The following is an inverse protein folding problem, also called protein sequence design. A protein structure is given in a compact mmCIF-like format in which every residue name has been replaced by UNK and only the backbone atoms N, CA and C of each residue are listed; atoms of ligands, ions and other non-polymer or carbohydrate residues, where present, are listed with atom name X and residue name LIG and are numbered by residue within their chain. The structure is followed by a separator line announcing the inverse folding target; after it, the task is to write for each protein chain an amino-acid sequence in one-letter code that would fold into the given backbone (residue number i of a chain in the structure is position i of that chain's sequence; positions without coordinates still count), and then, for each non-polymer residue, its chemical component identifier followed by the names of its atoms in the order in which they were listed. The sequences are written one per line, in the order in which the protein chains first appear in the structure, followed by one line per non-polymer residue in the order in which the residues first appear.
data_IF_572405439193
#
_entry.id   IF_572405439193
#
_cell.length_a   1.000
_cell.length_b   1.000
_cell.length_c   1.000
_cell.angle_alpha   90.00
_cell.angle_beta   90.00
_cell.angle_gamma   90.00
#
_symmetry.space_group_name_H-M   'P 1'
#
loop_
_entity.id
_entity.type
_entity.pdbx_description
1 polymer ?
#
# COMPACT_ATOMS: atom_id res chain seq x y z
N UNK A 1 -0.72 9.42 -3.01
CA UNK A 1 -1.31 9.01 -3.44
C UNK A 1 -1.87 10.15 -4.37
N UNK A 2 -2.25 9.75 -5.54
CA UNK A 2 -3.91 10.49 -6.10
C UNK A 2 -4.98 8.93 -6.25
N UNK A 3 -6.30 9.31 -5.72
CA UNK A 3 -7.13 8.55 -5.79
C UNK A 3 -8.44 9.11 -6.47
N UNK A 4 -8.61 8.01 -7.84
CA UNK A 4 -10.15 8.58 -8.08
C UNK A 4 -10.96 7.65 -7.90
N UNK A 5 -12.35 8.87 -7.62
CA UNK A 5 -13.97 7.73 -6.77
C UNK A 5 -14.53 8.30 -8.33
N UNK A 6 -15.10 6.72 -8.45
CA UNK A 6 -16.93 7.19 -9.14
C UNK A 6 -17.73 7.38 -8.39
N UNK A 7 -18.71 7.54 -8.70
CA UNK A 7 -20.00 7.13 -7.50
C UNK A 7 -20.94 8.61 -7.66
N UNK A 8 -21.65 8.15 -6.62
CA UNK A 8 -22.96 9.59 -6.56
C UNK A 8 -22.07 9.64 -5.30
N UNK A 9 -22.19 11.05 -4.89
CA UNK A 9 -21.67 11.56 -4.00
C UNK A 9 -22.39 11.02 -2.57
N UNK A 10 -22.54 9.54 -2.16
CA UNK A 10 -23.21 8.84 -1.00
C UNK A 10 -22.13 9.41 0.42
N UNK A 11 -23.23 8.83 1.67
CA UNK A 11 -22.29 9.33 2.58
C UNK A 11 -21.18 8.24 2.90
N UNK A 12 -21.16 7.11 2.06
CA UNK A 12 -20.09 6.03 2.22
C UNK A 12 -18.92 7.14 0.85
N UNK A 13 -19.12 7.49 0.16
CA UNK A 13 -17.95 8.06 -1.00
C UNK A 13 -17.52 9.47 -0.54
N UNK A 14 -18.52 10.54 0.74
CA UNK A 14 -17.99 11.10 1.00
C UNK A 14 -16.89 10.70 2.14
N UNK A 15 -17.58 9.63 2.92
CA UNK A 15 -16.42 9.48 4.05
C UNK A 15 -15.20 8.88 3.45
N UNK A 16 -15.42 7.90 2.86
CA UNK A 16 -14.22 7.91 2.04
C UNK A 16 -13.25 8.82 1.15
N UNK A 17 -13.62 9.88 0.77
CA UNK A 17 -13.09 10.83 -0.02
C UNK A 17 -12.42 11.76 1.18
N UNK A 18 -13.24 12.06 2.70
CA UNK A 18 -12.51 12.77 3.60
C UNK A 18 -11.73 11.84 4.22
N UNK A 19 -11.35 10.45 4.67
CA UNK A 19 -10.74 9.63 5.24
C UNK A 19 -9.08 9.88 4.11
N UNK A 20 -9.48 9.69 2.99
CA UNK A 20 -8.01 9.65 1.98
C UNK A 20 -7.73 11.08 1.87
N UNK A 21 -8.84 12.37 1.87
CA UNK A 21 -7.73 13.41 2.10
C UNK A 21 -7.56 13.88 3.57
N UNK A 22 -7.96 13.08 4.80
CA UNK A 22 -7.33 13.47 5.82
C UNK A 22 -5.57 12.82 5.46
N UNK A 23 -5.34 11.63 5.33
CA UNK A 23 -4.12 10.58 4.85
C UNK A 23 -3.57 11.31 4.05
N UNK A 24 -4.13 12.69 3.39
CA UNK A 24 -2.94 13.56 2.77
C UNK A 24 -2.65 12.72 1.20
N UNK A 25 -3.64 12.08 0.69
CA UNK A 25 -3.98 11.65 -0.65
C UNK A 25 -4.94 13.01 -1.68
N UNK A 26 -4.38 12.85 -2.76
CA UNK A 26 -5.37 13.95 -3.86
C UNK A 26 -6.61 12.87 -3.67
N UNK A 27 -8.06 13.80 -3.86
CA UNK A 27 -8.56 12.33 -4.52
C UNK A 27 -9.88 13.40 -5.35
N UNK A 28 -9.73 12.89 -6.66
CA UNK A 28 -10.82 13.81 -7.66
C UNK A 28 -12.15 12.23 -7.77
N UNK A 29 -12.79 13.45 -7.59
CA UNK A 29 -14.70 12.78 -7.56
C UNK A 29 -14.93 12.46 -8.88
N UNK A 30 -15.64 11.50 -9.35
CA UNK A 30 -16.41 11.79 -10.83
C UNK A 30 -17.82 11.81 -10.06
N UNK A 31 -18.67 13.00 -10.14
CA UNK A 31 -20.28 12.22 -9.88
C UNK A 31 -20.76 12.26 -11.04
N UNK A 32 -21.67 11.43 -10.93
CA UNK A 32 -22.54 11.16 -12.19
C UNK A 32 -23.97 12.10 -11.67
N UNK A 33 -24.48 12.95 -12.52
CA UNK A 33 -25.41 13.46 -12.10
C UNK A 33 -27.27 13.31 -12.54
N UNK A 34 -27.73 12.26 -12.02
CA UNK A 34 -28.79 11.84 -13.15
C UNK A 34 -29.89 12.42 -12.90
N UNK A 35 -30.30 13.01 -14.13
CA UNK A 35 -31.26 14.37 -13.98
C UNK A 35 -32.83 13.76 -13.27
N UNK A 36 -33.22 12.23 -13.30
CA UNK A 36 -34.23 11.82 -12.39
C UNK A 36 -34.01 12.12 -11.19
N UNK A 37 -33.05 11.89 -10.42
CA UNK A 37 -32.43 11.57 -9.02
C UNK A 37 -32.36 13.39 -8.58
N UNK A 38 -33.25 13.85 -8.89
CA UNK A 38 -33.21 15.35 -8.36
C UNK A 38 -33.28 15.70 -6.57
N UNK A 39 -33.90 14.69 -5.63
CA UNK A 39 -33.85 14.52 -4.73
C UNK A 39 -32.21 14.47 -3.32
N UNK A 40 -31.15 14.08 -4.51
CA UNK A 40 -29.95 14.14 -4.01
C UNK A 40 -28.95 15.09 -4.14
N UNK A 41 -29.71 15.80 -4.94
CA UNK A 41 -28.83 17.06 -5.90
C UNK A 41 -28.31 18.14 -4.31
N UNK A 42 -29.35 18.18 -3.58
CA UNK A 42 -28.82 19.16 -2.17
C UNK A 42 -28.10 18.80 -1.13
N UNK A 43 -28.30 17.75 -1.32
CA UNK A 43 -27.17 16.82 0.17
C UNK A 43 -25.69 16.44 -0.66
N UNK A 44 -26.13 16.08 -1.93
CA UNK A 44 -24.40 16.37 -2.70
C UNK A 44 -23.66 17.96 -3.04
N UNK A 45 -24.59 19.07 -2.28
CA UNK A 45 -23.99 20.20 -2.87
C UNK A 45 -23.17 20.45 -1.57
N UNK A 46 -23.81 20.04 -0.66
CA UNK A 46 -23.29 20.42 1.20
C UNK A 46 -22.20 19.40 1.13
N UNK A 47 -22.32 18.28 1.12
CA UNK A 47 -21.27 17.08 0.66
C UNK A 47 -20.21 17.85 0.14
N UNK A 48 -20.09 17.91 -0.97
CA UNK A 48 -18.82 18.65 -1.59
C UNK A 48 -18.39 20.24 -0.95
N UNK A 49 -19.22 21.02 -0.53
CA UNK A 49 -18.95 22.32 -0.05
C UNK A 49 -18.21 22.24 1.20
N UNK A 50 -18.92 20.81 2.24
CA UNK A 50 -17.84 20.37 3.40
C UNK A 50 -16.09 19.64 3.16
N UNK A 51 -16.22 18.69 2.05
CA UNK A 51 -15.15 18.11 1.14
C UNK A 51 -14.28 19.18 0.83
N UNK A 52 -14.90 20.42 -0.01
CA UNK A 52 -13.76 21.79 -0.29
C UNK A 52 -13.36 22.69 0.79
N UNK A 53 -13.94 22.65 2.07
CA UNK A 53 -13.50 23.01 3.28
C UNK A 53 -12.10 22.31 4.22
N UNK A 54 -12.44 21.35 3.75
CA UNK A 54 -11.34 20.30 3.88
C UNK A 54 -9.98 20.51 3.26
N UNK A 55 -9.89 21.16 2.25
CA UNK A 55 -8.98 21.09 1.16
C UNK A 55 -8.69 22.43 1.20
N UNK A 56 -9.12 23.62 2.01
CA UNK A 56 -8.19 24.77 2.67
C UNK A 56 -7.24 24.69 3.42
N UNK A 57 -7.34 23.54 3.65
CA UNK A 57 -6.03 22.90 4.35
C UNK A 57 -5.02 22.76 3.69
N UNK A 58 -4.71 23.61 2.66
CA UNK A 58 -3.56 22.80 1.38
C UNK A 58 -3.60 21.44 0.41
N UNK A 59 -4.30 20.79 0.48
CA UNK A 59 -4.76 19.04 0.06
C UNK A 59 -5.46 19.36 -1.16
N UNK A 60 -5.26 18.81 -1.99
CA UNK A 60 -5.97 18.91 -3.63
C UNK A 60 -7.11 17.65 -3.89
N UNK A 61 -8.34 18.07 -3.52
CA UNK A 61 -9.49 17.19 -3.81
C UNK A 61 -10.54 18.27 -5.20
N UNK A 62 -11.00 17.96 -6.04
CA UNK A 62 -11.80 18.10 -7.05
C UNK A 62 -12.57 17.33 -7.13
N UNK A 63 -13.85 17.85 -7.67
CA UNK A 63 -15.29 17.46 -8.11
C UNK A 63 -14.95 17.47 -9.71
N UNK A 64 -15.88 16.61 -10.04
CA UNK A 64 -16.14 16.55 -11.78
C UNK A 64 -17.57 16.34 -11.89
N UNK A 65 -18.55 16.74 -12.81
CA UNK A 65 -20.10 16.02 -13.13
C UNK A 65 -19.94 15.62 -14.62
N UNK A 66 -20.57 14.63 -14.61
CA UNK A 66 -20.54 13.65 -15.67
C UNK A 66 -21.86 13.41 -15.99
N UNK A 67 -22.55 13.56 -17.12
CA UNK A 67 -24.07 13.22 -17.52
C UNK A 67 -24.22 11.99 -17.60
N UNK A 68 -23.04 11.17 -17.98
CA UNK A 68 -23.15 9.65 -18.41
C UNK A 68 -21.90 9.32 -17.87
N UNK A 69 -21.96 8.00 -17.94
CA UNK A 69 -21.23 6.69 -17.78
C UNK A 69 -19.98 6.89 -19.10
N UNK A 70 -21.04 7.36 -20.89
CA UNK A 70 -19.96 6.98 -21.48
C UNK A 70 -18.80 8.43 -21.56
N UNK A 71 -19.64 9.53 -20.66
CA UNK A 71 -18.97 10.84 -20.92
C UNK A 71 -17.77 11.13 -19.95
N UNK A 72 -17.92 10.31 -18.70
CA UNK A 72 -16.66 10.14 -17.87
C UNK A 72 -15.19 10.06 -18.26
N UNK A 73 -14.95 9.34 -19.41
CA UNK A 73 -13.81 8.97 -20.09
C UNK A 73 -13.32 10.46 -20.65
N UNK A 74 -13.94 11.30 -21.66
CA UNK A 74 -13.73 12.21 -21.71
C UNK A 74 -13.39 13.89 -20.93
N UNK A 75 -14.51 13.79 -19.73
CA UNK A 75 -14.20 14.52 -18.84
C UNK A 75 -12.73 14.04 -18.09
N UNK A 76 -12.58 12.71 -18.10
CA UNK A 76 -11.69 12.70 -17.89
C UNK A 76 -9.78 13.26 -18.53
N UNK A 77 -10.14 13.09 -19.89
CA UNK A 77 -9.30 13.31 -20.63
C UNK A 77 -8.79 14.37 -20.63
N UNK A 78 -9.46 15.68 -20.63
CA UNK A 78 -10.15 16.95 -20.42
C UNK A 78 -9.12 17.63 -19.57
N UNK A 79 -9.57 16.67 -17.85
CA UNK A 79 -8.91 17.69 -16.71
C UNK A 79 -7.58 16.81 -16.30
N UNK A 80 -7.51 15.57 -16.84
CA UNK A 80 -6.03 15.05 -16.70
C UNK A 80 -5.52 14.18 -18.03
N UNK A 81 -4.59 15.27 -18.47
CA UNK A 81 -3.85 14.17 -19.35
C UNK A 81 -3.12 13.35 -19.68
N UNK A 82 -3.05 12.52 -18.61
CA UNK A 82 -3.07 11.22 -18.30
C UNK A 82 -3.81 10.39 -16.84
N UNK A 83 -4.65 9.68 -17.16
CA UNK A 83 -5.38 8.92 -16.00
C UNK A 83 -4.32 8.30 -15.26
N UNK A 84 -3.31 7.70 -16.35
CA UNK A 84 -1.90 7.13 -15.13
C UNK A 84 -1.50 7.59 -14.12
N UNK A 85 -1.75 8.44 -13.53
CA UNK A 85 -1.55 9.93 -12.82
C UNK A 85 -2.35 9.26 -11.34
N UNK A 86 -3.10 8.10 -11.45
CA UNK A 86 -4.02 7.66 -10.50
C UNK A 86 -3.37 6.78 -10.29
N UNK A 87 -3.18 6.16 -8.89
CA UNK A 87 -2.61 5.08 -8.47
C UNK A 87 -3.58 4.16 -7.85
N UNK A 88 -5.01 4.42 -7.08
CA UNK A 88 -6.33 3.75 -7.24
C UNK A 88 -7.55 4.36 -7.63
N UNK A 89 -8.22 3.32 -8.46
CA UNK A 89 -9.54 3.36 -8.53
C UNK A 89 -10.71 3.40 -8.25
N UNK A 90 -11.03 4.03 -6.99
CA UNK A 90 -12.74 3.45 -6.34
C UNK A 90 -14.01 3.46 -7.17
N UNK A 91 -14.89 2.41 -6.96
CA UNK A 91 -16.10 2.66 -7.32
C UNK A 91 -17.18 2.69 -6.19
N UNK A 92 -17.50 3.91 -5.89
CA UNK A 92 -18.68 3.89 -4.68
C UNK A 92 -19.96 4.09 -5.04
N UNK A 93 -20.65 3.14 -5.12
CA UNK A 93 -22.31 3.20 -5.34
C UNK A 93 -23.23 3.09 -4.35
N UNK A 94 -24.12 4.12 -4.46
CA UNK A 94 -25.02 4.20 -3.24
C UNK A 94 -26.05 3.47 -4.00
N UNK A 95 -26.70 2.53 -2.96
CA UNK A 95 -27.97 1.43 -3.37
C UNK A 95 -29.37 2.59 -3.70
N UNK A 96 -29.92 2.86 -4.27
CA UNK A 96 -30.96 3.78 -4.71
C UNK A 96 -32.23 2.87 -3.92
N UNK A 97 -33.32 3.65 -2.80
CA UNK A 97 -33.80 3.11 -1.79
C UNK A 97 -35.57 3.05 -2.86
N UNK A 98 -35.38 1.85 -3.61
CA UNK A 98 -36.88 1.56 -4.29
C UNK A 98 -37.10 0.41 -4.57
N UNK A 99 -38.60 -0.14 -4.38
CA UNK A 99 -38.96 -1.37 -4.30
C UNK A 99 -38.47 -2.33 -5.83
N UNK A 100 -37.76 -3.16 -5.46
CA UNK A 100 -37.99 -4.79 -6.64
C UNK A 100 -36.87 -4.19 -8.28
N UNK A 101 -35.22 -4.71 -7.55
CA UNK A 101 -34.12 -4.80 -8.57
C UNK A 101 -33.65 -3.21 -9.22
N UNK A 102 -33.08 -2.11 -8.43
CA UNK A 102 -32.84 -0.82 -8.72
C UNK A 102 -31.15 -1.61 -8.06
N UNK A 103 -30.67 -2.53 -7.52
CA UNK A 103 -29.27 -2.64 -7.45
C UNK A 103 -28.96 -3.19 -8.68
N UNK A 104 -29.45 -4.12 -9.27
CA UNK A 104 -29.06 -4.44 -10.39
C UNK A 104 -28.55 -3.80 -11.78
N UNK A 105 -29.16 -2.96 -11.91
CA UNK A 105 -29.27 -1.86 -12.86
C UNK A 105 -28.12 -1.11 -12.16
N UNK A 106 -28.39 -0.37 -10.79
CA UNK A 106 -26.95 0.28 -10.17
C UNK A 106 -25.62 -0.24 -10.64
N UNK A 107 -25.58 -1.86 -10.24
CA UNK A 107 -23.88 -2.18 -10.82
C UNK A 107 -23.71 -2.85 -12.03
N UNK A 108 -24.84 -2.92 -12.59
CA UNK A 108 -24.53 -3.03 -14.00
C UNK A 108 -24.22 -1.74 -14.83
N UNK A 109 -24.74 -0.40 -14.53
CA UNK A 109 -24.44 0.56 -14.89
C UNK A 109 -23.29 1.37 -14.37
N UNK A 110 -22.60 1.14 -13.08
CA UNK A 110 -20.97 1.49 -12.70
C UNK A 110 -20.50 0.43 -13.52
N UNK A 111 -20.16 -0.70 -13.69
CA UNK A 111 -19.46 -1.84 -14.34
C UNK A 111 -19.68 -1.27 -16.01
N UNK A 112 -20.60 -0.80 -16.50
CA UNK A 112 -20.62 -0.45 -17.86
C UNK A 112 -19.65 0.72 -17.76
N UNK A 113 -20.29 1.76 -16.94
CA UNK A 113 -18.95 2.40 -16.97
C UNK A 113 -17.20 2.47 -16.38
N UNK A 114 -17.11 1.17 -15.50
CA UNK A 114 -15.98 1.14 -15.55
C UNK A 114 -15.20 0.74 -16.88
N UNK A 115 -16.17 -0.25 -17.84
CA UNK A 115 -15.98 -0.79 -18.92
C UNK A 115 -15.31 0.01 -20.18
N UNK A 116 -16.41 1.01 -20.48
CA UNK A 116 -16.06 2.54 -20.87
C UNK A 116 -14.87 2.73 -20.62
N UNK A 117 -14.54 3.26 -19.39
CA UNK A 117 -13.64 4.08 -18.40
C UNK A 117 -12.20 3.22 -19.12
N UNK A 118 -12.41 1.97 -18.82
CA UNK A 118 -10.91 1.11 -19.04
C UNK A 118 -10.52 0.88 -20.40
N UNK A 119 -11.50 0.87 -21.51
CA UNK A 119 -11.74 1.10 -23.17
C UNK A 119 -11.18 2.36 -23.55
N UNK A 120 -10.99 3.27 -22.72
CA UNK A 120 -11.45 4.70 -23.42
C UNK A 120 -9.77 5.55 -23.09
N UNK A 121 -9.11 5.28 -21.70
CA UNK A 121 -8.11 5.63 -20.67
C UNK A 121 -6.95 5.18 -21.46
N UNK A 122 -7.07 4.10 -22.36
CA UNK A 122 -6.28 3.25 -22.76
C UNK A 122 -4.67 3.30 -21.23
N UNK A 123 -5.51 2.93 -20.71
CA UNK A 123 -4.00 2.61 -19.17
C UNK A 123 -3.09 1.76 -20.11
N UNK A 124 -2.04 2.02 -20.39
CA UNK A 124 -0.87 0.96 -21.71
C UNK A 124 0.27 1.29 -20.35
N UNK A 125 0.31 1.31 -19.33
CA UNK A 125 1.57 1.78 -18.66
C UNK A 125 1.12 0.01 -18.07
N UNK A 126 2.62 -0.50 -17.10
CA UNK A 126 2.40 -1.58 -16.35
C UNK A 126 2.10 -1.59 -15.12
N UNK A 127 1.29 -1.00 -14.61
CA UNK A 127 1.20 -0.12 -13.41
C UNK A 127 0.05 -0.56 -12.61
N UNK A 128 0.23 -2.01 -11.51
CA UNK A 128 -0.97 -2.33 -10.95
C UNK A 128 -2.11 -1.28 -10.71
N UNK A 129 -3.44 -1.28 -11.24
CA UNK A 129 -4.37 0.09 -10.75
C UNK A 129 -5.29 -1.29 -10.02
N UNK A 130 -5.31 -1.15 -8.57
CA UNK A 130 -6.55 -1.44 -7.64
C UNK A 130 -7.81 -0.55 -8.14
N UNK A 131 -8.39 -1.71 -8.06
CA UNK A 131 -10.18 -1.15 -8.06
C UNK A 131 -10.99 -1.95 -7.46
N UNK A 132 -11.50 -0.80 -6.43
CA UNK A 132 -11.95 -1.10 -5.34
C UNK A 132 -13.54 -1.11 -5.31
N UNK A 133 -14.40 -2.33 -5.35
CA UNK A 133 -15.73 -1.59 -5.69
C UNK A 133 -16.48 -1.54 -3.91
N UNK A 134 -17.50 -0.75 -3.93
CA UNK A 134 -17.82 -0.59 -2.54
C UNK A 134 -19.82 -0.52 -2.83
N UNK A 135 -19.87 -1.63 -3.27
CA UNK A 135 -21.54 -1.45 -2.74
C UNK A 135 -22.07 -0.81 -1.28
N UNK A 136 -23.09 0.24 -1.04
CA UNK A 136 -24.01 0.38 0.32
C UNK A 136 -25.09 -0.65 0.70
N UNK A 137 -25.26 -1.65 -0.28
CA UNK A 137 -26.00 -2.53 -0.22
C UNK A 137 -25.88 -3.60 1.49
N UNK A 138 -24.80 -3.06 1.70
CA UNK A 138 -24.04 -3.75 2.83
C UNK A 138 -24.54 -3.20 4.14
N UNK A 139 -24.58 -1.72 4.23
CA UNK A 139 -25.31 -1.00 5.17
C UNK A 139 -26.81 -0.91 5.30
N UNK A 140 -27.57 -1.40 3.87
CA UNK A 140 -29.18 -1.30 4.33
C UNK A 140 -29.52 -2.72 4.76
N UNK A 141 -28.96 -4.03 3.84
CA UNK A 141 -29.30 -5.11 3.73
C UNK A 141 -29.27 -5.99 5.00
N UNK A 142 -28.78 -5.10 6.49
CA UNK A 142 -28.90 -5.35 7.77
C UNK A 142 -30.83 -5.20 8.31
N UNK A 143 -31.10 -5.32 7.48
CA UNK A 143 -32.75 -4.73 7.26
C UNK A 143 -33.76 -5.54 7.18
N UNK A 144 -33.89 -6.22 6.00
CA UNK A 144 -34.65 -7.71 5.46
C UNK A 144 -34.09 -8.35 4.58
N UNK A 145 -34.23 -9.92 5.03
CA UNK A 145 -34.57 -11.23 3.95
C UNK A 145 -33.22 -11.67 3.49
N UNK A 146 -33.41 -12.98 3.63
CA UNK A 146 -32.19 -14.17 3.32
C UNK A 146 -32.27 -14.08 1.64
N UNK A 147 -33.42 -13.47 1.00
CA UNK A 147 -33.45 -13.81 -0.50
C UNK A 147 -32.54 -12.35 -1.29
N UNK A 148 -32.29 -11.64 -0.85
CA UNK A 148 -31.45 -10.48 -1.17
C UNK A 148 -29.79 -10.61 -1.37
N UNK A 149 -29.38 -11.91 -0.83
CA UNK A 149 -28.29 -12.17 -0.56
C UNK A 149 -27.54 -13.00 -1.85
N UNK A 150 -28.86 -13.77 -2.67
CA UNK A 150 -28.33 -15.10 -3.16
C UNK A 150 -28.54 -14.06 -4.77
N UNK A 151 -29.57 -12.53 -4.82
CA UNK A 151 -29.49 -12.11 -5.81
C UNK A 151 -28.25 -11.19 -6.08
N UNK A 152 -28.02 -10.26 -4.74
CA UNK A 152 -26.37 -9.90 -4.95
C UNK A 152 -25.35 -10.63 -5.32
N UNK A 153 -25.13 -11.85 -5.02
CA UNK A 153 -23.97 -12.68 -5.27
C UNK A 153 -24.16 -13.17 -6.76
N UNK A 154 -25.58 -13.84 -7.39
CA UNK A 154 -25.65 -13.04 -9.02
C UNK A 154 -25.23 -11.85 -10.12
N UNK A 155 -25.42 -11.30 -9.21
CA UNK A 155 -25.20 -9.50 -9.81
C UNK A 155 -23.08 -9.35 -9.88
N UNK A 156 -22.62 -9.56 -8.86
CA UNK A 156 -21.51 -9.91 -8.52
C UNK A 156 -20.71 -10.67 -9.66
N UNK A 157 -21.15 -11.76 -9.40
CA UNK A 157 -21.11 -12.79 -10.37
C UNK A 157 -20.43 -12.61 -12.28
N UNK A 158 -21.79 -11.77 -12.27
CA UNK A 158 -22.26 -11.30 -13.97
C UNK A 158 -21.11 -10.11 -14.18
N UNK A 159 -20.94 -8.85 -12.96
CA UNK A 159 -20.50 -8.04 -13.45
C UNK A 159 -18.80 -8.47 -13.18
N UNK A 160 -18.21 -9.59 -12.36
CA UNK A 160 -16.78 -9.69 -12.34
C UNK A 160 -16.43 -10.49 -13.61
N UNK A 161 -16.90 -11.43 -14.10
CA UNK A 161 -17.13 -12.41 -15.62
C UNK A 161 -16.73 -10.95 -16.66
N UNK A 162 -17.63 -9.97 -16.17
CA UNK A 162 -17.67 -8.72 -17.54
C UNK A 162 -16.61 -8.26 -17.47
N UNK A 163 -16.10 -7.97 -16.25
CA UNK A 163 -14.75 -7.05 -16.22
C UNK A 163 -13.58 -7.43 -17.06
N UNK A 164 -13.34 -9.11 -16.19
CA UNK A 164 -12.36 -10.02 -16.63
C UNK A 164 -12.30 -10.26 -18.33
N UNK A 165 -13.33 -10.51 -18.65
CA UNK A 165 -13.32 -10.88 -20.20
C UNK A 165 -12.70 -9.63 -21.17
N UNK A 166 -13.12 -8.67 -21.09
CA UNK A 166 -13.12 -7.25 -21.37
C UNK A 166 -11.49 -7.08 -21.12
N UNK A 167 -11.28 -7.44 -20.11
CA UNK A 167 -9.50 -7.77 -20.02
C UNK A 167 -8.98 -8.18 -20.45
N UNK A 168 -8.98 -9.42 -20.53
CA UNK A 168 -8.18 -10.82 -21.49
C UNK A 168 -8.52 -10.30 -22.85
N UNK A 169 -9.71 -9.78 -23.32
CA UNK A 169 -9.70 -9.47 -24.97
C UNK A 169 -8.88 -8.31 -25.45
N UNK A 170 -8.43 -7.18 -24.31
CA UNK A 170 -7.87 -6.35 -24.31
C UNK A 170 -6.05 -6.50 -24.22
N UNK A 171 -5.78 -7.60 -23.22
CA UNK A 171 -4.68 -7.73 -22.45
C UNK A 171 -3.92 -8.91 -22.20
N UNK A 172 -3.42 -9.51 -23.61
CA UNK A 172 -2.67 -11.04 -23.58
C UNK A 172 -1.79 -11.01 -21.78
N UNK A 173 -1.85 -10.34 -21.08
CA UNK A 173 -0.88 -10.51 -19.77
C UNK A 173 -1.82 -10.21 -18.08
N UNK A 174 -1.40 -10.94 -17.24
CA UNK A 174 -1.78 -11.10 -15.58
C UNK A 174 -1.28 -10.11 -14.93
N UNK A 175 -2.18 -9.16 -14.48
CA UNK A 175 -1.88 -8.61 -13.04
C UNK A 175 -2.81 -7.54 -12.70
N UNK A 176 -4.34 -7.85 -12.49
CA UNK A 176 -5.28 -7.34 -11.90
C UNK A 176 -5.35 -7.39 -10.26
N UNK A 177 -5.37 -7.26 -9.33
CA UNK A 177 -6.06 -7.27 -8.09
C UNK A 177 -7.02 -6.88 -7.67
N UNK A 178 -8.09 -7.07 -7.95
CA UNK A 178 -9.42 -7.21 -7.16
C UNK A 178 -9.83 -7.69 -6.20
N UNK A 179 -9.56 -6.70 -4.93
CA UNK A 179 -10.07 -6.45 -3.65
C UNK A 179 -11.20 -6.33 -3.35
N UNK A 180 -12.63 -7.37 -2.69
CA UNK A 180 -13.51 -7.44 -2.33
C UNK A 180 -13.40 -6.78 -1.05
N UNK A 181 -14.03 -6.08 -0.11
CA UNK A 181 -13.86 -5.14 0.86
C UNK A 181 -14.18 -6.08 2.46
N UNK A 182 -13.41 -6.15 3.11
CA UNK A 182 -13.83 -7.28 4.41
C UNK A 182 -15.07 -6.96 5.01
N UNK A 183 -15.90 -8.14 4.68
CA UNK A 183 -17.38 -8.10 5.73
C UNK A 183 -18.51 -8.56 3.96
N UNK A 184 -17.62 -8.25 2.31
CA UNK A 184 -18.35 -9.16 1.55
C UNK A 184 -18.21 -10.63 1.50
N UNK A 185 -16.76 -11.09 1.73
CA UNK A 185 -16.48 -12.45 1.66
C UNK A 185 -16.61 -13.18 3.37
N UNK A 186 -17.57 -12.79 4.52
CA UNK A 186 -17.21 -13.23 5.71
C UNK A 186 -18.99 -13.53 5.13
N UNK A 187 -19.84 -12.38 4.70
CA UNK A 187 -21.02 -12.92 4.34
C UNK A 187 -21.77 -14.06 3.38
N UNK A 188 -20.66 -13.71 2.53
CA UNK A 188 -20.63 -15.04 1.11
C UNK A 188 -20.33 -16.64 1.82
N UNK A 189 -19.75 -16.55 2.83
CA UNK A 189 -19.14 -18.03 3.81
C UNK A 189 -20.07 -18.31 4.10
N UNK A 190 -21.01 -17.26 4.73
CA UNK A 190 -22.24 -18.04 6.29
C UNK A 190 -23.52 -18.40 5.19
N UNK A 191 -24.03 -17.93 3.75
CA UNK A 191 -24.57 -18.27 2.68
C UNK A 191 -24.75 -19.82 2.50
N UNK A 192 -25.31 -20.68 3.16
CA UNK A 192 -25.32 -22.06 2.93
C UNK A 192 -25.18 -22.27 1.24
N UNK A 193 -25.68 -22.09 0.51
CA UNK A 193 -25.15 -21.39 -1.00
C UNK A 193 -24.27 -20.42 -1.80
N UNK A 194 -23.31 -19.98 -0.94
CA UNK A 194 -22.29 -19.03 -1.35
C UNK A 194 -21.24 -19.76 -1.31
N UNK A 195 -20.81 -20.53 -0.50
CA UNK A 195 -19.20 -21.09 -0.50
C UNK A 195 -19.09 -22.00 -1.26
N UNK A 196 -19.63 -23.15 -2.10
CA UNK A 196 -19.70 -23.69 -3.36
C UNK A 196 -19.47 -22.47 -4.43
N UNK A 197 -20.49 -21.82 -4.51
CA UNK A 197 -20.94 -20.72 -5.70
C UNK A 197 -19.15 -20.07 -5.71
N UNK A 198 -18.55 -19.29 -4.96
CA UNK A 198 -17.45 -18.80 -4.52
C UNK A 198 -16.23 -19.77 -5.35
N UNK A 199 -16.34 -21.13 -4.45
CA UNK A 199 -15.30 -21.91 -4.96
C UNK A 199 -14.97 -22.62 -6.41
N UNK A 200 -16.67 -22.38 -6.94
CA UNK A 200 -16.93 -22.81 -8.68
C UNK A 200 -16.54 -21.77 -9.42
N UNK A 201 -16.95 -20.67 -8.94
CA UNK A 201 -16.67 -19.22 -9.58
C UNK A 201 -15.04 -19.46 -9.89
N UNK A 202 -14.63 -19.01 -8.94
CA UNK A 202 -12.94 -19.12 -8.50
C UNK A 202 -12.54 -20.34 -9.14
N UNK A 203 -12.78 -21.37 -9.15
CA UNK A 203 -12.11 -22.46 -9.53
C UNK A 203 -12.56 -22.61 -11.83
N UNK A 204 -13.72 -22.20 -11.45
CA UNK A 204 -13.90 -22.28 -13.32
C UNK A 204 -13.06 -21.11 -13.83
N UNK A 205 -12.89 -19.59 -13.58
CA UNK A 205 -12.44 -18.74 -14.05
C UNK A 205 -10.67 -19.38 -13.91
N UNK A 206 -10.48 -20.12 -12.84
CA UNK A 206 -8.91 -20.54 -12.39
C UNK A 206 -8.59 -21.74 -14.40
N UNK A 207 -9.57 -22.47 -14.20
CA UNK A 207 -9.61 -23.79 -15.17
C UNK A 207 -9.32 -23.10 -16.73
N UNK A 208 -10.06 -21.73 -16.48
CA UNK A 208 -10.48 -21.13 -18.11
C UNK A 208 -9.11 -20.39 -18.14
N UNK A 209 -8.73 -20.07 -17.19
CA UNK A 209 -7.25 -19.36 -17.59
C UNK A 209 -6.33 -20.24 -17.82
N UNK A 210 -6.48 -21.78 -17.13
CA UNK A 210 -5.44 -22.83 -17.54
C UNK A 210 -5.18 -23.52 -18.60
N UNK A 211 -6.33 -23.55 -19.14
CA UNK A 211 -7.13 -24.43 -20.70
C UNK A 211 -6.54 -23.79 -21.38
N UNK A 212 -6.14 -22.35 -21.88
CA UNK A 212 -6.31 -21.50 -22.72
C UNK A 212 -4.81 -20.82 -23.18
N UNK A 213 -4.05 -21.76 -21.84
CA UNK A 213 -2.38 -21.35 -22.09
C UNK A 213 -1.89 -22.33 -22.80
N UNK A 214 -2.30 -23.49 -22.40
CA UNK A 214 -1.85 -24.67 -23.25
C UNK A 214 -2.17 -24.57 -25.30
N UNK A 215 -2.99 -23.93 -25.66
CA UNK A 215 -3.19 -23.44 -27.09
C UNK A 215 -1.88 -22.53 -27.82
N UNK A 216 -1.58 -21.55 -26.62
CA UNK A 216 -0.32 -20.87 -27.25
C UNK A 216 0.95 -21.24 -27.42
N UNK A 217 1.49 -22.76 -27.10
CA UNK A 217 2.70 -22.72 -27.29
C UNK A 217 2.94 -23.52 -28.74
N UNK A 218 2.18 -23.25 -29.51
CA UNK A 218 2.35 -23.70 -30.77
C UNK A 218 2.87 -22.40 -32.37
N UNK A 219 3.67 -22.30 -32.35
CA UNK A 219 4.47 -21.37 -33.38
C UNK A 219 5.33 -19.95 -33.29
N UNK A 220 6.51 -20.46 -33.13
CA UNK A 220 7.74 -19.37 -32.82
C UNK A 220 8.57 -18.72 -34.42
N UNK A 221 7.53 -18.28 -35.39
CA UNK A 221 7.82 -17.61 -36.56
C UNK A 221 7.20 -16.76 -37.07
N UNK A 222 7.41 -15.89 -36.32
CA UNK A 222 7.34 -14.43 -37.13
C UNK A 222 7.28 -12.71 -36.39
N UNK A 223 8.74 -12.13 -36.06
CA UNK A 223 8.54 -10.79 -36.48
C UNK A 223 10.21 -10.48 -35.68
N UNK A 224 10.57 -10.43 -37.08
CA UNK A 224 12.12 -9.57 -37.41
C UNK A 224 11.94 -8.59 -38.02
N UNK A 225 12.12 -7.10 -37.61
CA UNK A 225 12.44 -5.88 -38.52
C UNK A 225 13.62 -5.28 -37.77
N UNK A 226 14.21 -4.99 -38.88
CA UNK A 226 15.41 -4.19 -38.71
C UNK A 226 16.01 -3.13 -37.94
N UNK A 227 17.15 -2.78 -36.85
CA UNK A 227 17.55 -1.77 -36.67
C UNK A 227 18.57 -0.60 -37.79
N UNK A 228 18.24 0.29 -37.75
CA UNK A 228 19.01 1.61 -38.48
C UNK A 228 20.07 2.61 -37.38
N UNK A 229 20.57 3.77 -37.54
CA UNK A 229 21.60 3.42 -37.15
C UNK A 229 22.03 4.58 -36.08
N UNK A 230 23.48 4.67 -35.59
CA UNK A 230 23.80 4.88 -34.62
C UNK A 230 24.45 6.34 -35.10
N UNK A 231 24.15 8.06 -34.43
CA UNK A 231 25.01 8.73 -34.31
C UNK A 231 24.49 10.03 -33.02
N UNK A 232 25.47 10.23 -32.64
CA UNK A 232 25.73 11.64 -31.35
C UNK A 232 24.99 11.37 -30.52
N UNK A 233 26.22 11.44 -29.43
CA UNK A 233 26.48 11.19 -27.65
C UNK A 233 26.12 12.92 -27.42
N UNK A 234 25.85 13.09 -26.75
CA UNK A 234 26.32 14.54 -25.40
C UNK A 234 27.00 13.72 -24.50
N UNK A 235 27.87 14.95 -24.68
CA UNK A 235 28.51 14.89 -22.89
C UNK A 235 27.87 14.39 -21.62
N UNK A 236 28.56 13.64 -20.56
CA UNK A 236 27.93 13.13 -19.42
C UNK A 236 28.27 14.52 -18.01
N UNK A 237 26.75 15.05 -18.00
CA UNK A 237 27.02 15.60 -16.32
C UNK A 237 26.91 14.69 -15.52
N UNK A 238 27.95 15.12 -14.19
CA UNK A 238 27.33 13.85 -13.05
C UNK A 238 26.42 14.17 -12.34
N UNK A 239 25.90 13.62 -12.62
CA UNK A 239 24.41 13.60 -11.76
C UNK A 239 24.77 13.08 -10.35
N UNK A 240 24.62 14.06 -8.69
CA UNK A 240 24.78 13.76 -7.44
C UNK A 240 22.96 13.57 -7.66
N UNK A 241 22.78 12.22 -6.83
CA UNK A 241 21.64 11.72 -6.80
C UNK A 241 21.41 12.05 -5.42
N UNK A 242 20.50 13.03 -5.34
CA UNK A 242 19.81 13.79 -4.03
C UNK A 242 18.82 12.66 -3.93
N UNK A 243 18.99 12.18 -2.87
CA UNK A 243 17.78 11.21 -2.34
C UNK A 243 16.68 12.37 -1.88
N UNK A 244 16.34 13.40 -1.76
CA UNK A 244 15.56 13.87 -0.89
C UNK A 244 13.94 14.27 -1.67
N UNK A 245 13.81 13.35 -2.83
CA UNK A 245 12.54 13.58 -3.00
C UNK A 245 11.76 12.61 -3.17
N UNK A 246 10.87 12.73 -2.08
CA UNK A 246 9.99 11.76 -1.79
C UNK A 246 9.72 10.30 -1.05
N UNK A 247 9.78 10.09 0.07
CA UNK A 247 9.35 8.96 0.53
C UNK A 247 8.07 7.66 -0.35
N UNK A 248 7.87 7.93 -1.27
CA UNK A 248 6.53 7.58 -2.09
C UNK A 248 6.94 6.88 -3.42
N UNK A 249 8.17 6.16 -3.48
CA UNK A 249 8.37 5.04 -4.55
C UNK A 249 9.62 4.49 -4.28
N UNK A 250 9.79 3.60 -2.47
CA UNK A 250 10.74 3.34 -2.67
C UNK A 250 10.93 1.60 -3.32
N UNK A 251 11.11 1.87 -4.09
CA UNK A 251 11.52 -0.10 -5.21
C UNK A 251 11.98 -1.01 -4.20
N UNK A 252 11.13 -2.06 -4.45
CA UNK A 252 12.23 -3.13 -3.69
C UNK A 252 13.45 -3.06 -4.02
N UNK A 253 14.48 -2.87 -2.92
CA UNK A 253 15.86 -2.81 -2.73
C UNK A 253 16.19 -3.38 -2.23
N UNK A 254 17.05 -4.63 -2.26
CA UNK A 254 18.37 -5.27 -1.79
C UNK A 254 19.48 -4.66 -1.45
N UNK A 255 20.02 -4.27 -0.06
CA UNK A 255 21.26 -3.42 0.74
C UNK A 255 22.08 -4.44 0.33
N UNK A 256 23.24 -4.30 0.24
CA UNK A 256 24.69 -5.15 0.81
C UNK A 256 25.87 -4.25 1.06
N UNK A 257 27.04 -4.94 1.39
CA UNK A 257 28.29 -4.11 1.18
C UNK A 257 29.50 -4.62 0.47
N UNK A 258 30.25 -4.21 -0.27
CA UNK A 258 31.27 -5.16 -0.64
C UNK A 258 33.00 -4.03 -0.53
N UNK A 259 33.15 -4.36 0.60
CA UNK A 259 34.54 -3.43 1.35
C UNK A 259 35.82 -4.19 0.95
N UNK A 260 36.56 -3.60 0.10
CA UNK A 260 37.92 -3.98 -0.53
C UNK A 260 39.13 -4.13 0.97
N UNK A 261 38.48 -2.65 1.78
CA UNK A 261 39.50 -2.33 2.39
C UNK A 261 39.71 -3.48 3.81
N UNK A 262 38.70 -3.75 4.16
CA UNK A 262 38.38 -4.52 5.15
C UNK A 262 38.64 -6.37 4.90
N UNK A 263 39.07 -7.01 6.10
CA UNK A 263 39.06 -8.50 5.89
C UNK A 263 37.77 -9.01 6.35
N UNK A 264 37.46 -9.77 5.40
CA UNK A 264 36.48 -10.66 5.58
C UNK A 264 36.54 -11.30 7.34
N UNK A 265 35.38 -11.33 8.07
CA UNK A 265 35.70 -11.64 9.06
C UNK A 265 35.44 -13.28 9.51
N UNK A 266 35.05 -13.82 8.63
CA UNK A 266 34.52 -15.22 8.41
C UNK A 266 35.89 -15.81 7.77
N UNK A 267 36.27 -15.46 6.54
CA UNK A 267 38.08 -15.96 6.04
C UNK A 267 38.95 -15.32 6.23
N UNK A 268 38.79 -14.25 6.90
CA UNK A 268 40.45 -13.74 7.11
C UNK A 268 41.02 -13.03 6.01
N UNK A 269 40.08 -13.16 4.48
CA UNK A 269 41.01 -12.51 3.42
C UNK A 269 40.73 -11.17 2.77
N UNK A 270 40.97 -10.37 2.35
CA UNK A 270 40.45 -9.12 1.72
C UNK A 270 39.91 -9.75 0.24
N UNK A 271 38.56 -9.18 0.31
CA UNK A 271 38.17 -9.06 -1.25
C UNK A 271 38.83 -8.47 -2.11
N UNK A 272 38.87 -8.74 -3.98
CA UNK A 272 39.73 -8.34 -4.54
C UNK A 272 38.66 -6.72 -5.14
N UNK A 273 38.74 -5.79 -5.45
CA UNK A 273 37.54 -4.66 -6.16
C UNK A 273 37.19 -5.17 -7.05
N UNK A 274 37.27 -6.06 -7.80
CA UNK A 274 36.69 -6.94 -9.20
C UNK A 274 36.32 -8.16 -9.15
N UNK A 275 36.40 -8.76 -8.18
CA UNK A 275 36.00 -10.46 -8.05
C UNK A 275 34.62 -10.45 -8.32
N UNK A 276 34.13 -10.52 -9.39
CA UNK A 276 32.99 -10.99 -10.12
C UNK A 276 32.53 -11.97 -8.91
N UNK A 277 33.39 -13.49 -9.06
CA UNK A 277 32.50 -14.43 -8.58
C UNK A 277 32.41 -14.49 -7.08
N UNK A 278 32.62 -13.53 -6.60
CA UNK A 278 32.17 -13.22 -5.02
C UNK A 278 30.95 -12.74 -5.07
N UNK A 279 30.20 -12.26 -5.83
CA UNK A 279 28.70 -11.67 -5.81
C UNK A 279 27.72 -11.97 -7.34
N UNK A 280 28.83 -12.78 -8.32
CA UNK A 280 27.76 -13.76 -8.72
C UNK A 280 26.49 -14.06 -8.73
N UNK A 281 26.52 -14.70 -8.00
CA UNK A 281 25.26 -15.35 -6.94
C UNK A 281 23.86 -14.38 -6.66
N UNK A 282 24.73 -13.33 -5.89
CA UNK A 282 23.69 -12.52 -5.50
C UNK A 282 22.92 -11.58 -6.94
N UNK A 283 23.87 -11.42 -7.79
CA UNK A 283 23.79 -10.21 -8.57
C UNK A 283 22.66 -11.24 -9.54
N UNK A 284 22.78 -12.50 -9.61
CA UNK A 284 22.39 -13.26 -10.46
C UNK A 284 20.95 -13.51 -10.27
N UNK A 285 20.62 -13.46 -8.31
CA UNK A 285 19.35 -13.39 -7.59
C UNK A 285 18.40 -12.09 -8.02
N UNK A 286 18.82 -11.19 -7.60
CA UNK A 286 18.81 -9.79 -8.34
C UNK A 286 18.11 -9.88 -9.82
N UNK A 287 18.69 -10.10 -10.48
CA UNK A 287 18.07 -10.10 -11.98
C UNK A 287 16.83 -11.31 -12.17
N UNK A 288 17.14 -12.37 -11.54
CA UNK A 288 15.93 -13.36 -11.63
C UNK A 288 14.78 -13.13 -11.06
N UNK A 289 14.33 -12.33 -10.03
CA UNK A 289 13.42 -11.58 -9.62
C UNK A 289 12.71 -10.33 -9.61
N UNK A 290 13.79 -9.56 -10.83
CA UNK A 290 13.35 -8.36 -11.28
C UNK A 290 13.93 -7.23 -10.32
N UNK A 291 14.40 -7.69 -9.39
CA UNK A 291 14.98 -6.69 -8.04
C UNK A 291 16.06 -5.71 -8.08
N UNK A 292 16.11 -4.66 -7.57
CA UNK A 292 16.86 -3.34 -7.58
C UNK A 292 18.19 -3.96 -6.43
N UNK A 293 19.62 -3.45 -6.80
CA UNK A 293 20.74 -4.29 -5.56
C UNK A 293 20.99 -2.40 -5.43
N UNK A 294 21.30 -2.37 -3.96
CA UNK A 294 22.33 -1.11 -3.47
C UNK A 294 23.56 -1.77 -3.00
N UNK A 295 24.77 -1.19 -3.53
CA UNK A 295 25.89 -1.99 -3.01
C UNK A 295 26.98 -0.59 -2.26
N UNK A 296 27.04 -0.66 -1.08
CA UNK A 296 28.08 0.50 -0.80
C UNK A 296 29.15 -0.26 -0.65
N UNK A 297 30.49 0.61 -0.87
CA UNK A 297 31.43 0.13 -1.21
C UNK A 297 32.44 1.58 -1.02
N UNK A 298 33.82 0.39 -0.42
CA UNK A 298 34.86 1.38 -0.37
C UNK A 298 36.05 1.69 -1.64
N UNK A 299 36.18 0.43 -2.67
CA UNK A 299 37.53 0.84 -3.73
C UNK A 299 37.35 -0.32 -4.93
N UNK A 300 35.08 -0.42 -5.52
CA UNK A 300 35.36 -1.20 -6.45
C UNK A 300 35.56 0.07 -7.39
N UNK A 301 36.33 -0.85 -8.79
CA UNK A 301 36.41 0.11 -9.90
C UNK A 301 34.99 0.29 -10.56
N UNK A 302 35.75 1.47 -11.52
CA UNK A 302 34.50 2.03 -12.56
C UNK A 302 33.90 0.80 -13.35
N UNK A 303 34.82 -0.26 -13.93
CA UNK A 303 35.25 -1.36 -15.39
C UNK A 303 33.74 -2.22 -14.11
N UNK A 304 33.93 -2.76 -12.91
CA UNK A 304 33.23 -3.43 -12.23
C UNK A 304 32.21 -3.51 -11.71
N UNK A 305 32.06 -1.87 -11.36
CA UNK A 305 30.22 -1.16 -11.40
C UNK A 305 29.88 -1.10 -12.70
N UNK A 306 30.44 -1.21 -13.94
CA UNK A 306 29.22 -1.25 -14.73
C UNK A 306 28.98 -2.47 -15.38
N UNK A 307 29.78 -3.49 -14.83
CA UNK A 307 29.83 -5.06 -15.16
C UNK A 307 28.00 -5.48 -14.46
N UNK A 308 28.03 -4.75 -13.14
CA UNK A 308 26.91 -5.46 -12.23
C UNK A 308 25.18 -4.43 -12.30
N UNK A 309 25.72 -3.37 -13.92
CA UNK A 309 24.24 -2.67 -13.90
C UNK A 309 23.46 -3.23 -15.35
N UNK A 310 22.64 -2.93 -15.46
CA UNK A 310 21.78 -1.67 -14.27
C UNK A 310 21.11 -1.80 -13.34
N UNK A 311 21.20 -3.38 -12.61
CA UNK A 311 20.53 -4.08 -11.60
C UNK A 311 20.98 -3.38 -10.48
N UNK A 312 22.25 -3.20 -10.08
CA UNK A 312 22.99 -2.75 -9.28
C UNK A 312 23.55 -1.13 -9.37
N UNK A 313 23.02 -0.22 -8.29
CA UNK A 313 23.30 1.08 -8.18
C UNK A 313 24.52 1.20 -6.73
N UNK A 314 25.30 1.75 -7.05
CA UNK A 314 26.62 2.12 -6.46
C UNK A 314 26.99 3.20 -5.50
N UNK A 315 26.93 3.05 -3.55
CA UNK A 315 26.94 4.11 -2.75
C UNK A 315 28.45 3.96 -2.25
N UNK A 316 29.63 4.85 -2.96
CA UNK A 316 31.26 4.82 -1.95
C UNK A 316 30.73 5.60 -1.00
N UNK A 317 31.13 4.45 -0.03
CA UNK A 317 31.81 5.14 1.86
C UNK A 317 32.73 4.32 2.49
N UNK A 318 33.11 5.29 3.33
CA UNK A 318 33.92 5.09 4.51
C UNK A 318 33.95 4.02 5.18
N UNK A 319 34.60 2.74 5.47
CA UNK A 319 34.12 1.85 6.06
C UNK A 319 34.77 2.52 7.56
N UNK A 320 34.13 1.96 8.72
CA UNK A 320 34.20 2.56 10.01
C UNK A 320 35.10 1.50 10.34
N UNK A 321 35.07 2.06 12.16
CA UNK A 321 36.40 0.78 12.69
C UNK A 321 35.83 -0.34 13.29
N UNK A 322 34.34 -0.80 13.22
CA UNK A 322 33.93 -2.02 13.36
C UNK A 322 33.95 -3.02 12.46
N UNK A 323 33.61 -4.14 12.62
CA UNK A 323 33.89 -5.40 11.77
C UNK A 323 32.79 -5.12 10.49
N UNK A 324 33.01 -5.58 9.50
CA UNK A 324 32.60 -5.63 8.14
C UNK A 324 31.11 -6.09 8.19
N UNK A 325 30.48 -6.79 9.49
CA UNK A 325 29.25 -7.37 9.21
C UNK A 325 28.77 -6.56 11.03
N UNK A 326 29.24 -5.52 11.34
CA UNK A 326 28.26 -4.80 12.35
C UNK A 326 28.47 -3.49 11.25
N UNK A 327 29.22 -3.08 10.59
CA UNK A 327 29.65 -1.78 10.09
C UNK A 327 28.52 -1.47 9.33
N UNK A 328 28.34 -2.58 8.21
CA UNK A 328 26.95 -2.76 7.02
C UNK A 328 25.76 -1.65 7.57
N UNK A 329 25.40 -2.13 8.79
CA UNK A 329 24.26 -1.79 9.44
C UNK A 329 24.13 0.13 9.85
N UNK A 330 25.37 0.51 9.83
CA UNK A 330 25.45 1.87 10.23
C UNK A 330 25.06 2.65 8.54
N UNK A 331 25.64 2.01 7.81
CA UNK A 331 25.29 2.27 6.04
C UNK A 331 23.76 2.07 5.40
N UNK A 332 23.35 1.31 6.11
CA UNK A 332 21.98 0.67 5.82
C UNK A 332 21.05 2.06 6.46
N UNK A 333 21.28 1.96 8.20
CA UNK A 333 20.42 2.72 9.10
C UNK A 333 20.45 4.55 8.00
N UNK A 334 21.71 4.60 7.55
CA UNK A 334 21.73 6.04 7.18
C UNK A 334 21.25 6.40 5.36
N UNK A 335 20.76 4.89 4.98
CA UNK A 335 19.62 5.31 3.46
C UNK A 335 17.95 5.26 4.03
N UNK A 336 17.99 4.17 4.96
CA UNK A 336 16.40 4.14 5.64
C UNK A 336 15.89 5.69 6.61
N UNK A 337 16.53 6.82 7.13
CA UNK A 337 16.30 7.98 7.21
C UNK A 337 16.66 7.97 8.80
N UNK A 338 16.89 8.95 9.48
CA UNK A 338 16.48 9.64 10.67
C UNK A 338 15.12 9.23 11.00
N UNK A 339 14.72 8.10 11.39
CA UNK A 339 13.55 7.61 12.14
C UNK A 339 13.66 6.93 13.44
N UNK A 340 12.72 7.19 14.47
CA UNK A 340 12.55 6.33 15.54
C UNK A 340 12.40 4.61 14.97
N UNK A 341 12.90 3.63 14.81
CA UNK A 341 12.49 2.40 14.15
C UNK A 341 11.98 1.47 15.81
N UNK A 342 10.73 1.51 15.72
CA UNK A 342 9.75 0.60 16.23
C UNK A 342 9.06 -0.68 16.53
N UNK A 343 8.96 -1.39 16.79
CA UNK A 343 8.34 -2.65 16.55
C UNK A 343 6.69 -2.68 17.10
N UNK A 344 6.10 -2.50 16.04
CA UNK A 344 4.18 -2.78 16.26
C UNK A 344 4.12 -4.42 16.62
N UNK A 345 2.78 -4.33 17.51
CA UNK A 345 2.41 -5.51 18.54
C UNK A 345 1.26 -6.17 17.78
N UNK A 346 0.78 -5.39 16.93
CA UNK A 346 -0.66 -5.62 16.35
C UNK A 346 -1.07 -5.25 14.63
N UNK A 347 -1.24 -6.53 14.03
CA UNK A 347 -1.64 -6.83 12.76
C UNK A 347 -3.59 -7.28 12.91
N UNK A 348 -3.72 -7.90 14.06
CA UNK A 348 -4.81 -8.41 14.01
C UNK A 348 -6.08 -7.61 14.55
N UNK A 349 -5.94 -6.25 15.47
CA UNK A 349 -6.49 -5.09 15.77
C UNK A 349 -6.66 -3.81 15.06
N UNK A 350 -7.91 -3.12 14.64
CA UNK A 350 -7.80 -1.68 13.80
C UNK A 350 -6.91 -0.73 14.93
N UNK A 351 -7.22 -1.06 15.82
CA UNK A 351 -7.27 0.14 17.14
C UNK A 351 -6.80 -0.24 18.49
N UNK A 352 -5.86 0.23 19.08
CA UNK A 352 -5.71 0.26 20.72
C UNK A 352 -6.59 0.19 21.82
N UNK A 353 -7.90 0.00 21.21
CA UNK A 353 -9.46 0.21 22.36
C UNK A 353 -9.85 -1.18 22.32
N UNK A 354 -9.48 -2.19 21.13
CA UNK A 354 -10.02 -3.17 21.18
C UNK A 354 -8.92 -4.22 21.98
N UNK A 355 -7.95 -3.45 22.43
CA UNK A 355 -7.56 -4.76 23.66
C UNK A 355 -7.66 -3.76 24.83
N UNK A 356 -8.46 -5.38 25.53
CA UNK A 356 -8.28 -4.55 26.97
C UNK A 356 -7.58 -4.36 27.89
N UNK A 357 -6.60 -5.20 27.69
CA UNK A 357 -5.16 -5.00 28.55
C UNK A 357 -4.45 -3.59 28.01
N UNK A 358 -4.40 -3.32 27.47
CA UNK A 358 -3.73 -1.91 26.83
C UNK A 358 -4.42 -0.56 27.04
N UNK A 359 -5.90 -1.34 27.26
CA UNK A 359 -6.94 0.05 27.99
C UNK A 359 -6.34 0.06 29.51
N UNK A 360 -6.64 -1.12 30.26
CA UNK A 360 -6.24 -1.03 31.44
C UNK A 360 -4.99 -1.11 32.24
N UNK A 361 -4.26 -1.06 31.13
CA UNK A 361 -2.62 -0.91 31.17
C UNK A 361 -2.56 1.11 31.52
N UNK A 362 -3.46 1.35 30.13
CA UNK A 362 -3.13 2.77 30.17
C UNK A 362 -3.71 3.54 31.64
N UNK A 363 -4.82 3.21 31.62
CA UNK A 363 -6.04 3.52 32.70
C UNK A 363 -4.43 3.48 34.26
N UNK A 364 -4.58 2.43 34.24
CA UNK A 364 -3.03 1.84 35.68
C UNK A 364 -2.36 2.58 35.76
N UNK A 365 -1.62 3.00 34.78
CA UNK A 365 0.00 3.85 34.75
C UNK A 365 0.01 5.50 34.33
N UNK A 366 -1.46 5.90 34.07
CA UNK A 366 -1.76 7.43 33.97
C UNK A 366 -2.64 7.95 34.91
N UNK A 367 -3.42 7.11 35.70
CA UNK A 367 -4.42 7.14 36.32
C UNK A 367 -5.81 7.98 35.69
N UNK A 368 -6.89 8.43 36.89
CA UNK A 368 -8.42 8.59 36.15
C UNK A 368 -8.02 10.29 35.46
N UNK A 369 -6.89 10.72 36.07
CA UNK A 369 -6.97 12.28 35.60
C UNK A 369 -6.77 12.25 34.42
N UNK A 370 -5.54 11.38 33.64
CA UNK A 370 -5.54 10.93 31.99
C UNK A 370 -6.46 11.46 30.74
N UNK A 371 -7.60 10.61 31.33
CA UNK A 371 -8.66 10.54 30.64
C UNK A 371 -9.70 11.54 30.35
N UNK A 372 -9.42 12.90 30.85
CA UNK A 372 -10.09 14.26 31.73
C UNK A 372 -9.52 15.23 30.87
N UNK A 373 -8.15 14.57 30.24
CA UNK A 373 -7.09 15.74 29.14
C UNK A 373 -7.36 15.28 27.69
N UNK A 374 -8.06 14.52 27.30
CA UNK A 374 -8.17 13.87 26.30
C UNK A 374 -7.24 13.18 25.42
N UNK A 375 -6.13 12.90 26.22
CA UNK A 375 -4.95 12.15 25.72
C UNK A 375 -5.26 11.01 25.73
N UNK A 376 -5.90 10.18 26.58
CA UNK A 376 -6.36 9.13 26.70
C UNK A 376 -7.29 8.63 25.22
N UNK A 377 -7.67 9.42 25.09
CA UNK A 377 -8.92 8.89 23.55
C UNK A 377 -8.27 8.56 22.34
N UNK A 378 -7.43 10.03 22.33
CA UNK A 378 -5.93 9.65 20.94
C UNK A 378 -5.43 8.58 20.95
N UNK A 379 -4.92 7.71 22.13
CA UNK A 379 -3.78 7.00 22.15
C UNK A 379 -4.64 5.74 22.27
N UNK A 380 -5.84 5.43 22.34
CA UNK A 380 -7.07 4.24 22.19
C UNK A 380 -7.03 4.38 21.32
N UNK A 381 -7.46 5.55 20.78
CA UNK A 381 -7.63 5.61 18.83
C UNK A 381 -6.62 5.12 18.00
N UNK A 382 -5.59 5.10 18.41
CA UNK A 382 -4.12 4.87 17.41
C UNK A 382 -4.28 3.29 16.82
N UNK A 383 -3.76 3.24 15.67
CA UNK A 383 -4.22 2.15 14.88
C UNK A 383 -2.63 0.98 15.01
N UNK A 384 -1.86 1.47 15.39
CA UNK A 384 -0.78 1.05 15.77
C UNK A 384 -0.30 0.81 17.54
N UNK A 385 -0.10 0.14 17.65
CA UNK A 385 0.60 -0.26 19.40
C UNK A 385 2.14 -0.47 18.99
N UNK A 386 2.60 -0.04 19.62
CA UNK A 386 4.29 -0.58 19.54
C UNK A 386 4.49 -0.89 21.02
N UNK A 387 5.76 -2.28 20.46
CA UNK A 387 6.71 -2.82 21.12
C UNK A 387 8.12 -1.99 21.66
N UNK A 388 7.60 -2.15 23.39
CA UNK A 388 8.29 -1.37 23.90
C UNK A 388 9.94 -2.24 24.23
N UNK A 389 9.72 -3.69 23.78
CA UNK A 389 10.98 -4.18 23.31
C UNK A 389 11.81 -4.29 22.22
N UNK A 390 11.72 -3.60 20.78
CA UNK A 390 12.36 -3.87 20.08
C UNK A 390 11.87 -2.28 19.64
N UNK A 391 13.18 -1.17 19.87
CA UNK A 391 13.40 0.16 19.85
C UNK A 391 14.27 0.90 19.57
N UNK A 392 14.96 1.43 18.15
CA UNK A 392 16.41 1.46 17.46
C UNK A 392 16.15 2.86 16.90
N UNK A 393 17.36 3.57 16.82
CA UNK A 393 17.68 4.60 15.90
C UNK A 393 19.19 5.50 15.55
N UNK A 394 18.92 7.05 14.89
CA UNK A 394 20.20 7.39 15.22
C UNK A 394 20.59 7.91 17.24
N UNK A 395 21.46 8.25 17.04
CA UNK A 395 21.86 8.70 18.59
C UNK A 395 21.07 9.63 19.13
N UNK A 396 21.13 10.47 18.16
CA UNK A 396 20.57 11.63 18.88
C UNK A 396 19.21 11.57 18.69
N UNK A 397 17.72 11.07 17.69
CA UNK A 397 17.04 10.54 17.90
C UNK A 397 16.73 9.65 19.58
N UNK A 398 17.70 8.54 19.43
CA UNK A 398 17.10 7.89 20.86
C UNK A 398 17.35 8.73 21.77
N UNK A 399 18.45 9.33 21.74
CA UNK A 399 18.35 10.22 23.19
C UNK A 399 17.47 11.21 23.52
N UNK A 400 16.88 11.78 22.79
CA UNK A 400 15.86 12.92 22.63
C UNK A 400 14.68 11.81 23.34
N UNK A 401 14.53 10.80 22.59
CA UNK A 401 13.28 9.57 22.72
C UNK A 401 13.70 8.71 24.74
N UNK A 402 14.52 8.67 24.67
CA UNK A 402 15.03 8.39 26.11
C UNK A 402 14.69 8.89 27.18
N UNK A 403 15.23 10.40 27.09
CA UNK A 403 14.59 11.83 27.92
C UNK A 403 13.04 11.84 27.94
N UNK A 404 12.46 11.83 27.42
CA UNK A 404 11.15 11.89 26.90
C UNK A 404 10.71 11.10 27.64
N UNK A 405 11.01 9.95 27.68
CA UNK A 405 10.73 8.05 28.25
C UNK A 405 10.90 8.17 29.99
N UNK A 406 12.17 8.37 30.09
CA UNK A 406 12.15 8.74 31.83
C UNK A 406 11.86 10.00 32.50
N UNK A 407 11.31 10.97 31.47
CA UNK A 407 10.79 12.14 32.22
C UNK A 407 9.39 11.51 32.67
N UNK A 408 8.56 10.78 31.51
CA UNK A 408 7.67 9.93 31.38
C UNK A 408 7.09 9.09 32.57
N UNK A 409 7.91 7.94 32.41
CA UNK A 409 8.27 7.03 33.50
C UNK A 409 8.29 7.48 34.84
N UNK A 410 9.07 8.63 35.42
CA UNK A 410 8.61 9.60 36.64
C UNK A 410 7.27 9.57 37.40
N UNK A 411 6.75 10.10 35.96
CA UNK A 411 5.28 10.72 36.63
C UNK A 411 4.13 9.63 36.59
N UNK A 412 4.33 8.22 36.30
CA UNK A 412 3.98 7.17 36.19
C UNK A 412 3.60 6.43 37.40
N UNK A 413 2.48 6.69 37.90
CA UNK A 413 1.58 5.88 38.90
C UNK A 413 1.76 4.31 38.71
N UNK A 414 2.27 3.23 39.25
CA UNK A 414 2.52 1.61 39.60
C UNK A 414 3.98 1.41 38.52
N UNK A 415 3.78 -0.04 38.29
CA UNK A 415 4.20 -1.14 38.20
C UNK A 415 4.63 -1.62 36.46
N UNK A 416 5.80 -1.73 36.08
CA UNK A 416 5.74 -2.10 34.59
C UNK A 416 4.77 -1.01 33.44
N UNK A 417 5.12 -0.02 33.74
CA UNK A 417 4.24 1.41 32.88
C UNK A 417 5.23 1.54 31.31
N UNK A 418 6.35 0.53 30.89
CA UNK A 418 6.90 0.38 29.85
C UNK A 418 6.22 1.09 28.28
N UNK A 419 5.48 -0.25 28.27
CA UNK A 419 4.31 0.45 26.99
C UNK A 419 3.64 1.16 27.03
N UNK A 420 3.11 1.52 27.95
CA UNK A 420 2.19 2.26 27.89
C UNK A 420 2.70 4.17 27.90
N UNK A 421 3.97 3.87 28.59
CA UNK A 421 4.99 5.31 28.55
C UNK A 421 5.63 5.07 26.96
N UNK A 422 6.06 4.52 25.93
CA UNK A 422 6.76 4.00 24.70
C UNK A 422 5.69 4.72 24.02
N UNK A 423 4.22 4.24 23.79
CA UNK A 423 3.39 3.93 23.06
C UNK A 423 2.86 5.77 23.09
N UNK A 424 2.46 6.38 24.53
CA UNK A 424 1.93 7.81 24.66
C UNK A 424 3.51 8.65 24.25
N UNK A 425 4.49 8.13 24.29
CA UNK A 425 5.31 9.47 23.74
C UNK A 425 5.83 9.24 22.38
N UNK A 426 5.67 8.00 21.83
CA UNK A 426 6.52 7.78 20.28
C UNK A 426 5.02 8.76 19.67
N UNK A 427 3.72 8.46 19.90
CA UNK A 427 2.83 8.69 19.29
C UNK A 427 2.86 10.75 19.52
N UNK A 428 3.14 10.55 20.43
CA UNK A 428 3.41 12.09 20.77
C UNK A 428 4.00 13.46 20.46
N UNK A 429 5.11 12.46 20.50
CA UNK A 429 6.17 13.46 20.33
C UNK A 429 7.12 13.09 18.93
N UNK A 430 6.76 11.75 18.42
CA UNK A 430 8.08 11.34 17.49
C UNK A 430 6.81 10.54 16.16
N UNK A 431 5.40 10.76 16.13
CA UNK A 431 4.90 10.14 15.01
C UNK A 431 5.49 10.34 13.60
N UNK A 432 5.44 11.73 13.24
CA UNK A 432 6.26 12.37 12.02
C UNK A 432 7.72 11.43 11.61
N UNK A 433 8.45 11.15 12.54
CA UNK A 433 9.39 10.08 12.60
C UNK A 433 9.79 8.93 13.04
N UNK A 434 8.72 8.23 12.76
CA UNK A 434 8.62 7.08 13.64
C UNK A 434 8.42 5.78 12.18
N UNK A 435 9.22 4.75 12.45
CA UNK A 435 8.73 3.37 10.95
C UNK A 435 8.70 2.33 12.21
N UNK A 436 7.84 1.73 11.80
CA UNK A 436 7.27 0.77 11.69
C UNK A 436 6.69 -0.51 11.18
N UNK A 437 6.72 -1.73 11.78
CA UNK A 437 6.34 -2.99 10.30
C UNK A 437 7.23 -3.69 9.84
N UNK A 438 7.06 -4.44 8.60
CA UNK A 438 8.34 -5.30 8.92
C UNK A 438 9.69 -4.74 8.72
N UNK A 439 10.26 -5.17 9.07
CA UNK A 439 11.04 -6.80 10.22
C UNK A 439 10.76 -6.54 11.32
N UNK A 440 10.23 -4.83 12.13
CA UNK A 440 10.35 -4.49 12.92
C UNK A 440 8.51 -5.18 13.52
N UNK A 441 8.17 -6.29 13.80
CA UNK A 441 7.37 -7.01 13.98
C UNK A 441 7.29 -8.06 15.01
N UNK A 442 5.84 -8.03 16.05
CA UNK A 442 6.04 -9.06 17.02
C UNK A 442 5.19 -9.97 16.26
N UNK A 443 4.64 -10.15 14.82
CA UNK A 443 3.97 -10.64 14.19
C UNK A 443 4.34 -12.12 14.38
N UNK A 444 5.92 -12.31 14.26
CA UNK A 444 6.47 -13.58 14.29
C UNK A 444 6.42 -14.30 15.55
N UNK A 445 5.41 -14.74 16.18
CA UNK A 445 5.17 -15.69 16.95
C UNK A 445 6.13 -16.88 17.49
N UNK A 446 6.93 -17.32 18.41
CA UNK A 446 7.50 -18.21 18.77
C UNK A 446 7.69 -20.11 18.90
N UNK A 447 6.16 -19.86 17.89
CA UNK A 447 5.83 -20.85 17.28
C UNK A 447 5.22 -21.44 15.84
N UNK A 448 5.17 -20.24 15.45
CA UNK A 448 5.45 -20.45 13.63
C UNK A 448 6.82 -20.15 13.21
N UNK A 449 7.58 -21.59 13.55
CA UNK A 449 8.85 -22.02 13.53
C UNK A 449 8.84 -22.63 11.24
N UNK A 450 7.88 -22.50 11.14
CA UNK A 450 7.67 -22.11 9.57
C UNK A 450 7.85 -21.64 8.60
N UNK A 451 7.98 -20.42 9.07
CA UNK A 451 7.98 -19.25 7.65
C UNK A 451 9.56 -18.55 8.13
N UNK A 452 10.06 -19.11 6.55
CA UNK A 452 11.58 -18.66 6.48
C UNK A 452 11.94 -17.23 6.47
N UNK A 453 11.08 -16.29 6.66
CA UNK A 453 11.40 -15.08 6.97
C UNK A 453 11.16 -14.15 8.35
N UNK A 454 11.23 -15.28 9.22
CA UNK A 454 11.86 -15.12 10.69
C UNK A 454 13.19 -14.87 10.93
N UNK A 455 13.24 -13.61 11.67
CA UNK A 455 15.73 -13.21 11.54
C UNK A 455 15.11 -13.39 13.03
N UNK A 456 14.06 -12.35 13.92
CA UNK A 456 14.29 -11.98 15.14
C UNK A 456 12.93 -12.45 15.98
N UNK A 457 13.06 -13.72 16.54
CA UNK A 457 11.75 -14.23 17.73
C UNK A 457 12.12 -13.10 19.27
N UNK A 458 11.35 -12.24 19.42
CA UNK A 458 10.90 -11.72 20.28
C UNK A 458 9.88 -12.00 21.12
N UNK A 459 10.02 -13.19 21.92
CA UNK A 459 9.55 -14.31 22.89
C UNK A 459 8.15 -14.98 22.49
#
# INVERSE_FOLDING_TARGET
MKVLIFGDLSTVSYHLARRMLRDGHWVTFIQYVDRELRLSAHNSQEMTDRLVELTAMGKRFSVRHTKTCETAPKVLRYFSPGVTQYSHIVFATAASRGSESPGTAIVRQSMQCLSSLLEETRLYKPRPIFIHIVNAYDAVARLHSSSANDKFASVMDIAMKSVLNMYWSLHKTPAIHVKLVPGVEKQMSMASSGAPLVKEVTSSIISAMQTRCEDTNNDPKSLRQPLMPKSQLPSAKASNLSLTDTAADVEDIVLTTYLTSKKDPQRGVFVSGSNYSYVSEWHQSLRDVGINGVVFHDGLTPEFRKQLQPEVTFQKIRPGILSLNDDRYFHFLRLLGDHLYIGDDMDDYPFARHLEWTKTKMEQCFGPSFNKQGETKSLLDMSVIYNAGIIGGPRHIMLRFLRQLTEELRELLGDNCNTAAVNHIAHKYFDDVTFSGFPLTSKYKIYQNQMAATYVIHK
#
